data_IF_615027605602
#
_entry.id   IF_615027605602
#
_cell.length_a   1.000
_cell.length_b   1.000
_cell.length_c   1.000
_cell.angle_alpha   90.00
_cell.angle_beta   90.00
_cell.angle_gamma   90.00
#
_symmetry.space_group_name_H-M   'P 1'
#
loop_
_entity.id
_entity.type
_entity.pdbx_description
1 polymer ?
#
# COMPACT_ATOMS: atom_id res chain seq x y z
N UNK A 1 -7.15 -11.01 -14.08
CA UNK A 1 -8.05 -9.71 -13.67
C UNK A 1 -7.31 -8.95 -12.66
N UNK A 2 -6.48 -9.49 -12.02
CA UNK A 2 -5.74 -8.67 -11.05
C UNK A 2 -5.16 -7.34 -11.32
N UNK A 3 -4.79 -7.47 -12.66
CA UNK A 3 -4.08 -6.20 -13.38
C UNK A 3 -4.69 -5.05 -13.42
N UNK A 4 -6.07 -5.20 -13.11
CA UNK A 4 -7.19 -4.20 -13.03
C UNK A 4 -7.15 -3.54 -12.25
N UNK A 5 -7.17 -3.90 -11.15
CA UNK A 5 -7.40 -3.81 -9.55
C UNK A 5 -5.45 -2.59 -9.05
N UNK A 6 -4.63 -3.31 -9.70
CA UNK A 6 -3.19 -2.93 -9.31
C UNK A 6 -3.25 -0.91 -9.62
N UNK A 7 -3.23 -1.09 -11.15
CA UNK A 7 -3.86 0.17 -12.16
C UNK A 7 -4.88 1.19 -11.63
N UNK A 8 -6.01 0.46 -11.23
CA UNK A 8 -6.65 1.53 -10.91
C UNK A 8 -6.23 2.26 -9.46
N UNK A 9 -5.77 1.40 -8.40
CA UNK A 9 -5.19 1.61 -6.90
C UNK A 9 -3.97 2.67 -7.23
N UNK A 10 -2.78 2.73 -8.16
CA UNK A 10 -2.07 3.06 -9.13
C UNK A 10 -2.74 4.61 -9.57
N UNK A 11 -3.45 4.50 -10.12
CA UNK A 11 -4.25 5.63 -10.64
C UNK A 11 -5.32 6.61 -9.75
N UNK A 12 -5.58 5.88 -8.93
CA UNK A 12 -6.08 6.49 -8.03
C UNK A 12 -5.34 7.46 -7.03
N UNK A 13 -4.51 6.50 -6.41
CA UNK A 13 -3.68 7.14 -5.61
C UNK A 13 -2.66 8.35 -6.73
N UNK A 14 -1.78 8.13 -7.99
CA UNK A 14 -1.32 9.09 -8.68
C UNK A 14 -2.64 10.37 -9.04
N UNK A 15 -4.06 10.15 -9.18
CA UNK A 15 -4.78 11.38 -9.30
C UNK A 15 -5.18 12.27 -8.29
N UNK A 16 -5.09 11.01 -6.80
CA UNK A 16 -4.82 12.16 -5.45
C UNK A 16 -4.13 12.76 -5.38
N UNK A 17 -2.43 12.48 -5.54
CA UNK A 17 -1.37 13.19 -5.70
C UNK A 17 -1.37 14.36 -6.44
N UNK A 18 -1.85 14.16 -7.65
CA UNK A 18 -2.45 15.63 -8.21
C UNK A 18 -3.25 16.37 -7.93
N UNK A 19 -4.17 16.42 -7.86
CA UNK A 19 -4.89 16.87 -6.89
C UNK A 19 -4.57 18.09 -5.50
N UNK A 20 -3.64 17.10 -4.96
CA UNK A 20 -2.83 17.49 -3.79
C UNK A 20 -2.11 18.67 -4.00
N UNK A 21 -1.46 18.38 -5.45
CA UNK A 21 -0.21 19.47 -5.70
C UNK A 21 -1.45 20.54 -6.40
N UNK A 22 -2.58 20.67 -7.03
CA UNK A 22 -3.24 21.51 -7.93
C UNK A 22 -3.99 22.40 -6.63
N UNK A 23 -4.11 21.93 -5.55
CA UNK A 23 -4.75 22.87 -4.68
C UNK A 23 -3.71 23.58 -3.72
N UNK A 24 -2.28 23.22 -3.76
CA UNK A 24 -1.23 23.99 -3.53
C UNK A 24 -0.49 24.99 -4.07
N UNK A 25 -1.14 24.70 -5.54
CA UNK A 25 -0.80 26.40 -6.81
C UNK A 25 -1.74 26.84 -6.69
N UNK A 26 -2.90 26.85 -5.93
CA UNK A 26 -3.96 27.66 -5.62
C UNK A 26 -3.40 28.29 -3.90
N UNK A 27 -2.92 27.90 -2.97
CA UNK A 27 -2.54 28.37 -2.03
C UNK A 27 -3.69 28.24 -1.01
N UNK A 28 -3.99 27.07 -1.23
CA UNK A 28 -5.24 26.27 -0.20
C UNK A 28 -4.39 25.34 0.39
N UNK A 29 -4.22 25.69 2.04
CA UNK A 29 -3.28 25.02 2.80
C UNK A 29 -3.78 23.57 2.97
N UNK A 30 -2.85 22.43 3.35
CA UNK A 30 -3.35 21.42 3.64
C UNK A 30 -4.21 20.76 4.36
N UNK A 31 -5.14 19.38 3.77
CA UNK A 31 -5.83 18.71 4.21
C UNK A 31 -5.06 17.79 4.88
N UNK A 32 -4.92 17.61 6.30
CA UNK A 32 -4.84 16.91 7.12
C UNK A 32 -5.13 15.68 7.26
N UNK A 33 -6.48 15.56 6.35
CA UNK A 33 -6.99 14.56 6.10
C UNK A 33 -6.19 13.51 4.71
N UNK A 34 -5.31 14.16 3.83
CA UNK A 34 -4.88 13.43 2.65
C UNK A 34 -3.91 12.80 3.66
N UNK A 35 -2.68 13.16 4.00
CA UNK A 35 -1.67 12.66 4.83
C UNK A 35 -2.29 11.49 5.73
N UNK A 36 -3.20 11.21 6.43
CA UNK A 36 -3.94 10.52 7.29
C UNK A 36 -4.51 9.58 6.05
N UNK A 37 -5.54 9.71 5.18
CA UNK A 37 -5.67 8.55 4.38
C UNK A 37 -4.45 8.04 3.65
N UNK A 38 -3.09 8.80 3.05
CA UNK A 38 -2.66 7.81 2.71
C UNK A 38 -1.82 6.68 3.81
N UNK A 39 -1.65 7.18 5.24
CA UNK A 39 -0.66 6.61 6.67
C UNK A 39 -1.65 5.44 6.60
N UNK A 40 -3.58 5.45 6.61
CA UNK A 40 -3.89 4.31 6.51
C UNK A 40 -4.06 3.44 5.59
N UNK A 41 -3.72 3.70 4.28
CA UNK A 41 -3.54 3.33 2.81
C UNK A 41 -2.36 1.91 3.54
N UNK A 42 -1.26 2.98 3.04
CA UNK A 42 0.04 2.39 3.66
C UNK A 42 0.14 0.98 4.95
N UNK A 43 -0.62 1.62 6.25
CA UNK A 43 -1.01 -0.05 6.87
C UNK A 43 -1.70 -0.95 5.94
N UNK A 44 -2.47 -0.34 5.61
CA UNK A 44 -3.96 -1.72 5.07
C UNK A 44 -3.32 -2.43 4.28
N UNK A 45 -1.88 -1.98 3.37
CA UNK A 45 -1.24 -2.87 2.28
C UNK A 45 -0.44 -3.65 3.13
N UNK A 46 0.57 -3.10 4.21
CA UNK A 46 1.37 -3.89 5.16
C UNK A 46 0.26 -4.75 5.79
N UNK A 47 -0.37 -4.84 6.45
CA UNK A 47 -1.44 -5.63 7.25
C UNK A 47 -2.27 -6.90 6.10
N UNK A 48 -2.40 -6.49 4.65
CA UNK A 48 -2.55 -7.79 3.79
C UNK A 48 -1.33 -8.70 3.80
N UNK A 49 -0.08 -7.82 2.92
CA UNK A 49 0.95 -8.65 3.51
C UNK A 49 0.94 -9.97 4.58
N UNK A 50 0.66 -9.27 5.77
CA UNK A 50 0.99 -10.17 6.72
C UNK A 50 -0.21 -10.78 6.86
N UNK A 51 -1.44 -10.63 6.62
CA UNK A 51 -2.71 -11.88 6.64
C UNK A 51 -1.98 -12.85 5.54
N UNK A 52 -1.57 -12.52 4.75
CA UNK A 52 -0.97 -13.51 3.64
C UNK A 52 -0.31 -14.69 3.68
N UNK A 53 0.81 -14.13 4.41
CA UNK A 53 1.98 -14.98 5.40
C UNK A 53 1.45 -15.78 6.21
N UNK A 54 0.19 -15.27 7.32
CA UNK A 54 -0.39 -15.66 7.97
C UNK A 54 -1.09 -16.79 7.27
N UNK A 55 -2.02 -16.38 6.53
CA UNK A 55 -2.46 -18.03 5.81
C UNK A 55 -1.68 -18.63 4.98
N UNK A 56 -0.77 -18.49 4.48
CA UNK A 56 0.26 -19.40 3.71
C UNK A 56 0.74 -20.42 4.93
N UNK A 57 1.15 -19.91 6.31
CA UNK A 57 2.06 -20.79 7.22
C UNK A 57 0.66 -21.96 8.00
N UNK A 58 -0.55 -21.31 7.83
CA UNK A 58 -2.08 -21.94 8.63
C UNK A 58 -1.81 -23.55 7.21
N UNK A 59 -2.17 -23.33 6.11
CA UNK A 59 -1.92 -24.06 5.20
C UNK A 59 -0.76 -25.07 5.26
N UNK A 60 0.67 -24.58 4.98
CA UNK A 60 1.64 -25.50 5.31
C UNK A 60 1.34 -26.51 6.38
N UNK A 61 0.77 -25.89 7.41
CA UNK A 61 0.91 -26.66 8.65
C UNK A 61 -0.16 -27.49 8.87
N UNK A 62 -1.32 -27.45 8.05
CA UNK A 62 -2.72 -28.53 7.61
C UNK A 62 -1.76 -29.28 6.63
N UNK A 63 -0.86 -28.89 5.70
CA UNK A 63 -0.39 -29.63 4.93
C UNK A 63 0.61 -30.90 5.69
N UNK A 64 1.58 -30.34 6.69
CA UNK A 64 2.65 -31.15 7.37
C UNK A 64 1.83 -32.11 8.26
N UNK A 65 0.80 -31.81 8.69
CA UNK A 65 -0.23 -32.96 9.79
C UNK A 65 -1.08 -33.68 8.70
N UNK A 66 -0.99 -33.66 7.50
CA UNK A 66 -1.87 -34.70 6.86
C UNK A 66 -3.30 -34.48 6.68
N UNK A 67 -3.77 -32.88 7.30
CA UNK A 67 -4.76 -32.80 7.24
C UNK A 67 -5.88 -32.46 6.10
N UNK A 68 -5.14 -31.86 5.38
CA UNK A 68 -5.67 -31.40 3.88
C UNK A 68 -6.17 -32.46 3.43
N UNK A 69 -7.51 -32.35 2.45
CA UNK A 69 -7.94 -33.35 1.60
C UNK A 69 -8.77 -32.65 0.10
N UNK A 70 -8.76 -33.82 -0.41
CA UNK A 70 -9.18 -33.05 -1.76
C UNK A 70 -10.18 -31.90 -1.89
N UNK A 71 -10.30 -31.35 -2.99
CA UNK A 71 -11.25 -29.92 -2.62
C UNK A 71 -12.61 -30.56 -2.84
N UNK A 72 -13.72 -29.73 -2.38
CA UNK A 72 -14.85 -29.94 -2.38
C UNK A 72 -15.51 -30.20 -3.94
N UNK A 73 -14.65 -29.80 -5.15
CA UNK A 73 -14.93 -29.74 -6.72
C UNK A 73 -14.09 -30.99 -7.14
N UNK A 74 -13.72 -31.79 -6.42
CA UNK A 74 -12.64 -33.47 -7.00
C UNK A 74 -11.26 -33.11 -7.20
N UNK A 75 -10.94 -31.48 -7.60
CA UNK A 75 -9.91 -31.14 -7.79
C UNK A 75 -8.21 -31.79 -7.25
N UNK A 76 -7.12 -32.36 -7.63
CA UNK A 76 -6.18 -32.28 -7.22
C UNK A 76 -5.65 -31.54 -5.91
N UNK A 77 -5.44 -32.01 -5.14
CA UNK A 77 -4.96 -31.28 -4.12
C UNK A 77 -3.50 -30.80 -3.99
N UNK A 78 -2.66 -31.41 -5.04
CA UNK A 78 -1.50 -30.35 -5.40
C UNK A 78 -1.97 -29.21 -6.67
N UNK A 79 -2.61 -29.50 -7.06
CA UNK A 79 -3.03 -28.70 -7.91
C UNK A 79 -3.33 -27.26 -7.79
N UNK A 80 -4.11 -27.38 -6.64
CA UNK A 80 -5.17 -26.74 -5.46
C UNK A 80 -3.88 -26.18 -4.66
N UNK A 81 -2.93 -26.73 -3.96
CA UNK A 81 -1.74 -25.96 -3.66
C UNK A 81 -0.85 -25.20 -4.40
N UNK A 82 -0.79 -25.35 -5.74
CA UNK A 82 0.24 -24.86 -6.74
C UNK A 82 -0.59 -23.36 -6.75
N UNK A 83 -1.52 -23.51 -7.55
CA UNK A 83 -2.29 -21.81 -7.76
C UNK A 83 -2.70 -21.30 -6.32
N UNK A 84 -2.43 -21.96 -5.37
CA UNK A 84 -2.93 -21.15 -3.76
C UNK A 84 -1.60 -20.44 -3.61
N UNK A 85 -0.06 -20.99 -3.87
CA UNK A 85 0.84 -20.45 -3.59
C UNK A 85 1.29 -19.48 -4.56
N UNK A 86 0.65 -19.41 -5.93
CA UNK A 86 1.03 -18.44 -7.09
C UNK A 86 0.16 -17.45 -7.03
N UNK A 87 -0.90 -17.49 -6.32
CA UNK A 87 -2.08 -16.46 -6.10
C UNK A 87 -1.55 -16.00 -4.61
N UNK A 88 -0.90 -16.33 -3.65
CA UNK A 88 -0.12 -15.79 -2.44
C UNK A 88 1.03 -15.09 -2.47
N UNK A 89 1.95 -15.57 -3.78
CA UNK A 89 2.68 -15.12 -4.12
C UNK A 89 2.55 -13.70 -5.02
N UNK A 90 1.66 -13.47 -5.95
CA UNK A 90 1.37 -12.69 -6.55
C UNK A 90 0.44 -11.59 -4.98
N UNK A 91 -0.57 -11.71 -4.43
CA UNK A 91 -0.58 -10.88 -3.34
C UNK A 91 0.00 -10.16 -2.79
N UNK A 92 1.32 -11.26 -2.47
CA UNK A 92 2.31 -10.09 -1.81
C UNK A 92 2.65 -9.18 -2.32
N UNK A 93 3.33 -9.29 -3.93
CA UNK A 93 3.95 -8.57 -4.96
C UNK A 93 3.28 -7.43 -4.71
N UNK A 94 1.41 -7.49 -5.23
CA UNK A 94 0.81 -6.55 -5.06
C UNK A 94 0.60 -5.67 -3.69
N UNK A 95 0.55 -6.14 -2.85
CA UNK A 95 0.85 -5.53 -1.11
C UNK A 95 2.18 -4.81 -1.16
N UNK A 96 3.09 -5.15 -1.60
CA UNK A 96 4.62 -4.83 -1.54
C UNK A 96 4.38 -3.24 -2.98
N UNK A 97 3.82 -3.89 -3.87
CA UNK A 97 3.84 -2.43 -4.60
C UNK A 97 2.96 -1.43 -4.52
N UNK A 98 1.65 -1.44 -3.29
CA UNK A 98 0.86 -0.63 -3.29
C UNK A 98 1.53 -0.09 -1.81
N UNK A 99 2.42 -0.79 -1.23
CA UNK A 99 2.98 0.04 0.68
C UNK A 99 4.14 0.78 -0.27
N UNK A 100 5.05 0.62 -1.05
CA UNK A 100 6.18 1.34 -1.57
C UNK A 100 5.53 2.57 -1.88
N UNK A 101 4.32 2.31 -3.02
CA UNK A 101 3.77 3.71 -3.81
C UNK A 101 3.41 4.78 -2.88
N UNK A 102 2.19 4.08 -2.00
CA UNK A 102 1.53 4.62 -1.15
C UNK A 102 2.79 5.52 -0.01
N UNK A 103 3.77 4.31 0.54
CA UNK A 103 4.97 5.17 1.45
C UNK A 103 5.32 6.01 0.48
N UNK A 104 6.00 6.38 -0.61
CA UNK A 104 6.44 7.28 -1.28
C UNK A 104 5.34 9.01 -1.72
N UNK A 105 4.17 8.49 -1.55
CA UNK A 105 3.22 9.77 -1.77
C UNK A 105 3.20 9.86 -0.45
N UNK A 106 3.16 9.06 0.51
CA UNK A 106 2.83 9.70 2.38
C UNK A 106 4.09 10.48 2.59
N UNK A 107 5.22 10.09 2.23
CA UNK A 107 6.14 10.91 2.34
C UNK A 107 6.48 12.43 1.81
N UNK A 108 5.91 11.87 0.74
CA UNK A 108 6.25 13.51 -0.21
C UNK A 108 4.69 14.63 0.36
N UNK A 109 4.01 13.86 0.64
CA UNK A 109 2.73 14.89 1.16
C UNK A 109 3.18 15.37 2.91
N UNK A 110 3.98 14.51 3.28
CA UNK A 110 4.42 14.67 4.88
C UNK A 110 5.37 15.65 4.58
N UNK A 111 6.42 15.61 3.40
CA UNK A 111 7.73 16.80 3.52
C UNK A 111 6.77 18.11 3.11
N UNK A 112 5.69 18.04 2.72
CA UNK A 112 5.14 19.41 2.16
C UNK A 112 3.89 20.00 3.05
N UNK A 113 3.45 18.91 4.41
CA UNK A 113 2.89 19.03 5.29
C UNK A 113 3.77 20.11 6.35
N UNK A 114 4.32 19.72 6.51
CA UNK A 114 5.57 19.96 7.54
C UNK A 114 7.10 20.59 7.04
N UNK A 115 6.96 21.11 5.68
CA UNK A 115 7.88 22.02 5.59
C UNK A 115 8.27 23.17 6.10
N UNK A 116 9.43 22.93 7.17
CA UNK A 116 10.43 23.49 7.83
C UNK A 116 10.15 25.11 7.42
N UNK A 117 9.67 25.94 7.98
CA UNK A 117 9.47 27.21 7.69
C UNK A 117 11.38 27.64 7.74
N UNK A 118 11.37 28.37 6.56
CA UNK A 118 12.78 29.02 5.85
C UNK A 118 13.50 29.55 7.07
N UNK A 119 14.55 28.88 8.30
CA UNK A 119 14.96 29.71 9.11
C UNK A 119 15.38 30.85 8.57
N UNK A 120 13.90 31.97 9.20
CA UNK A 120 14.08 33.93 9.38
C UNK A 120 15.40 34.20 8.77
N UNK A 121 15.03 34.32 7.79
CA UNK A 121 16.22 35.71 7.32
C UNK A 121 16.16 36.71 7.91
N UNK A 122 16.94 36.90 8.79
CA UNK A 122 17.11 37.96 9.91
C UNK A 122 17.90 39.23 8.60
N UNK A 123 17.01 40.26 8.58
CA UNK A 123 17.42 40.82 7.52
C UNK A 123 18.10 42.43 8.68
N UNK A 124 19.44 41.99 8.30
CA UNK A 124 20.85 42.60 8.71
C UNK A 124 20.49 43.99 8.14
N UNK A 125 19.43 44.98 8.09
CA UNK A 125 19.27 46.33 7.92
C UNK A 125 19.18 47.17 8.79
N UNK A 126 20.05 47.76 9.23
CA UNK A 126 19.96 48.67 9.78
C UNK A 126 20.32 49.39 11.34
N UNK A 127 21.73 49.54 12.10
CA UNK A 127 22.14 50.64 12.21
C UNK A 127 23.32 50.98 12.80
#
# INVERSE_FOLDING_TARGET
MTENIEQHAEGAARSFVELVRALQDRGIEYPLEAYRVYSYLTRCAGEMRTAIELVEAAVQGLQDKGLLRSDYRGEPLDEVLQRFTESSAAGKDLAGALHGRLSTAHSAVGHVAYREEPEGQESATGS
#
